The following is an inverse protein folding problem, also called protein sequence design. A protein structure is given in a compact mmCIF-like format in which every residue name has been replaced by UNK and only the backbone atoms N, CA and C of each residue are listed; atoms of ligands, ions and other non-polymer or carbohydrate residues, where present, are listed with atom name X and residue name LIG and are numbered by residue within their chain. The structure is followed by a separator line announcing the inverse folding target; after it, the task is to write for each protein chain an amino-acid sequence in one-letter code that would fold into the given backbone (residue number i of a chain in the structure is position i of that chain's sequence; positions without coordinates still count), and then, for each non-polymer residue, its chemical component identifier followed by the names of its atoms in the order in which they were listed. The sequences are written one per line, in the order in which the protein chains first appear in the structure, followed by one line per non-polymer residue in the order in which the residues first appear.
data_IF_949143586293
#
_entry.id   IF_949143586293
#
_cell.length_a   1.000
_cell.length_b   1.000
_cell.length_c   1.000
_cell.angle_alpha   90.00
_cell.angle_beta   90.00
_cell.angle_gamma   90.00
#
_symmetry.space_group_name_H-M   'P 1'
#
loop_
_entity.id
_entity.type
_entity.pdbx_description
1 polymer ?
#
# COMPACT_ATOMS: atom_id res chain seq x y z
N UNK A 1 8.91 4.42 -4.80
CA UNK A 1 10.38 3.23 -5.12
C UNK A 1 11.25 3.76 -4.65
N UNK A 2 12.35 5.44 -4.70
CA UNK A 2 13.52 5.12 -4.68
C UNK A 2 13.83 6.56 -3.51
N UNK A 3 12.48 6.96 -3.81
CA UNK A 3 12.35 8.14 -2.27
C UNK A 3 11.80 7.77 -0.66
N UNK A 4 10.29 7.71 -1.25
CA UNK A 4 9.63 7.63 0.22
C UNK A 4 9.29 6.35 0.88
N UNK A 5 10.43 5.39 -0.08
CA UNK A 5 10.29 4.17 0.86
C UNK A 5 11.30 3.80 1.35
N UNK A 6 11.83 5.00 1.56
CA UNK A 6 13.24 4.75 2.00
C UNK A 6 13.68 6.19 2.80
N UNK A 7 12.98 6.97 3.07
CA UNK A 7 12.62 8.23 3.46
C UNK A 7 12.47 8.86 5.06
N UNK A 8 13.10 8.67 6.10
CA UNK A 8 12.59 8.93 7.29
C UNK A 8 11.75 9.71 7.71
N UNK A 9 11.73 11.08 6.89
CA UNK A 9 10.47 11.76 7.75
C UNK A 9 9.22 11.60 7.08
N UNK A 10 9.22 10.82 6.04
CA UNK A 10 7.83 9.87 5.33
C UNK A 10 7.86 8.94 6.10
N UNK A 11 8.07 8.34 6.57
CA UNK A 11 8.23 7.21 7.56
C UNK A 11 7.52 7.25 9.01
N UNK A 12 8.48 8.56 9.18
CA UNK A 12 8.31 9.30 10.57
C UNK A 12 6.34 9.63 10.91
N UNK A 13 6.20 10.23 9.46
CA UNK A 13 4.59 11.11 9.29
C UNK A 13 3.54 10.63 8.89
N UNK A 14 3.65 9.18 8.36
CA UNK A 14 3.26 8.30 8.21
C UNK A 14 2.88 7.37 9.50
N UNK A 15 4.05 6.92 10.73
CA UNK A 15 3.49 6.30 11.69
C UNK A 15 2.59 7.61 12.30
N UNK A 16 3.11 8.59 12.60
CA UNK A 16 2.31 9.68 13.27
C UNK A 16 0.57 9.79 13.07
N UNK A 17 0.36 9.78 11.80
CA UNK A 17 -1.01 10.05 11.49
C UNK A 17 -1.62 8.59 11.86
N UNK A 18 -1.06 7.47 11.14
CA UNK A 18 -1.98 6.29 11.69
C UNK A 18 -2.01 5.69 13.29
N UNK A 19 -0.86 6.21 13.50
CA UNK A 19 -0.98 6.54 15.55
C UNK A 19 -2.18 7.57 16.23
N UNK A 20 -2.29 8.59 15.49
CA UNK A 20 -3.37 9.52 15.74
C UNK A 20 -5.29 9.17 15.12
N UNK A 21 -5.00 7.54 14.82
CA UNK A 21 -6.09 7.50 14.53
C UNK A 21 -6.61 7.82 12.68
N UNK A 22 -6.12 8.32 12.23
CA UNK A 22 -6.17 9.18 10.85
C UNK A 22 -5.99 7.59 9.90
N UNK A 23 -6.66 7.47 8.23
CA UNK A 23 -6.55 6.72 7.67
C UNK A 23 -5.00 7.01 6.79
N UNK A 24 -4.45 5.75 6.36
CA UNK A 24 -3.01 5.94 5.59
C UNK A 24 -3.17 5.68 4.39
N UNK A 25 -3.46 5.68 3.22
CA UNK A 25 -3.67 5.34 2.19
C UNK A 25 -2.72 5.65 0.90
N UNK A 26 -2.81 4.16 -0.37
CA UNK A 26 -1.73 4.69 -1.17
C UNK A 26 -2.27 4.22 -2.67
N UNK A 27 -1.94 3.97 -3.62
CA UNK A 27 -2.09 3.42 -5.04
C UNK A 27 -0.83 3.39 -6.26
N UNK A 28 -0.85 2.42 -6.27
CA UNK A 28 0.02 1.75 -7.37
C UNK A 28 1.48 1.65 -6.76
N UNK A 29 2.38 2.23 -7.36
CA UNK A 29 3.84 2.52 -6.35
C UNK A 29 3.76 2.96 -4.81
N UNK A 30 2.70 3.52 -4.63
CA UNK A 30 2.83 4.70 -3.59
C UNK A 30 2.83 4.01 -2.39
N UNK A 31 2.23 2.63 -2.30
CA UNK A 31 2.54 1.86 -1.09
C UNK A 31 3.46 1.26 -0.87
N UNK A 32 4.84 1.72 -1.56
CA UNK A 32 6.69 1.59 -1.04
C UNK A 32 6.65 2.09 0.38
N UNK A 33 6.08 3.38 0.09
CA UNK A 33 5.84 4.37 1.49
C UNK A 33 5.91 3.87 2.90
N UNK A 34 4.54 2.66 2.46
CA UNK A 34 4.67 1.57 4.25
C UNK A 34 5.57 0.70 4.02
N UNK A 35 6.12 0.15 3.53
CA UNK A 35 6.87 -1.52 3.59
C UNK A 35 8.01 -1.17 4.57
N UNK A 36 8.37 0.43 5.11
CA UNK A 36 9.10 -0.11 6.34
C UNK A 36 8.98 0.97 7.43
N UNK A 37 7.47 1.31 7.55
CA UNK A 37 6.85 1.69 8.41
C UNK A 37 6.77 0.82 9.60
N UNK A 38 7.28 1.35 11.09
CA UNK A 38 7.03 0.61 12.15
C UNK A 38 6.51 1.22 12.86
N UNK A 39 5.54 1.09 13.86
CA UNK A 39 4.92 1.57 14.61
C UNK A 39 5.75 1.61 16.16
N UNK A 40 5.12 2.49 16.76
CA UNK A 40 5.54 2.18 18.40
C UNK A 40 5.78 1.17 19.12
N UNK A 41 5.19 0.27 19.08
CA UNK A 41 5.23 -1.23 19.63
C UNK A 41 6.83 -2.39 18.74
N UNK A 42 7.03 -1.46 18.10
CA UNK A 42 8.19 -2.15 17.12
C UNK A 42 7.69 -2.98 16.11
N UNK A 43 6.01 -3.27 15.69
CA UNK A 43 5.57 -4.24 14.57
C UNK A 43 5.89 -2.91 13.27
N UNK A 44 5.87 -3.83 12.14
CA UNK A 44 5.51 -3.23 10.93
C UNK A 44 4.11 -2.96 10.69
N UNK A 45 3.68 -1.66 10.19
CA UNK A 45 2.63 -1.19 9.86
C UNK A 45 1.73 -2.28 9.01
N UNK A 46 2.17 -2.69 7.89
CA UNK A 46 1.42 -3.64 7.30
C UNK A 46 1.63 -5.02 7.87
N UNK A 47 1.80 -5.12 8.97
CA UNK A 47 2.13 -6.67 9.91
C UNK A 47 0.88 -7.28 10.14
N UNK A 48 0.64 -8.86 9.16
CA UNK A 48 -0.74 -9.56 9.53
C UNK A 48 -1.68 -8.88 8.89
N UNK A 49 -1.87 -8.00 7.78
CA UNK A 49 -2.72 -7.29 7.19
C UNK A 49 -2.78 -7.28 5.91
N UNK A 50 -4.05 -7.43 5.30
CA UNK A 50 -4.16 -7.01 3.64
C UNK A 50 -3.49 -6.15 3.19
N UNK A 51 -3.03 -6.33 1.95
CA UNK A 51 -2.15 -4.57 1.04
C UNK A 51 -2.26 -5.03 -0.43
N UNK A 52 -2.31 -4.13 -1.14
CA UNK A 52 -2.24 -4.09 -2.21
C UNK A 52 -0.95 -3.08 -2.64
N UNK A 53 -0.95 -3.56 -3.97
CA UNK A 53 0.65 -2.25 -4.45
C UNK A 53 0.40 -2.69 -6.03
N UNK A 54 1.33 -2.02 -7.19
CA UNK A 54 1.74 -2.72 -8.38
C UNK A 54 2.21 -4.06 -8.49
N UNK A 55 1.96 -4.75 -9.14
CA UNK A 55 2.28 -6.23 -9.14
C UNK A 55 3.52 -6.48 -9.81
N UNK A 56 4.56 -7.69 -9.84
CA UNK A 56 5.43 -8.17 -10.53
C UNK A 56 4.63 -8.03 -11.88
N UNK A 57 3.80 -8.96 -11.85
CA UNK A 57 3.46 -9.16 -13.52
C UNK A 57 3.20 -7.69 -14.64
N UNK A 58 2.73 -6.28 -13.42
CA UNK A 58 2.26 -5.58 -14.33
C UNK A 58 3.35 -4.40 -14.40
N UNK A 59 4.61 -4.83 -13.42
CA UNK A 59 6.37 -4.20 -13.76
C UNK A 59 6.59 -4.63 -14.54
N UNK A 60 6.94 -6.48 -15.16
CA UNK A 60 7.52 -6.72 -16.35
C UNK A 60 6.52 -6.57 -17.80
N UNK A 61 5.81 -6.86 -17.15
CA UNK A 61 4.61 -5.71 -18.89
C UNK A 61 5.21 -4.68 -18.80
N UNK A 62 5.56 -3.70 -17.77
CA UNK A 62 6.03 -2.39 -18.68
C UNK A 62 7.66 -2.60 -19.18
N UNK A 63 8.14 -3.72 -18.60
CA UNK A 63 9.60 -3.50 -18.91
C UNK A 63 10.49 -3.40 -17.79
N UNK A 64 10.37 -2.52 -16.79
CA UNK A 64 10.62 -2.03 -15.77
C UNK A 64 11.29 -2.54 -14.68
N UNK A 65 11.31 -4.07 -14.20
CA UNK A 65 11.51 -4.48 -13.12
C UNK A 65 12.68 -4.81 -13.01
N UNK A 66 13.80 -4.78 -13.89
CA UNK A 66 15.61 -4.79 -13.94
C UNK A 66 15.90 -2.94 -13.39
N UNK A 67 14.73 -2.18 -13.58
CA UNK A 67 15.40 -0.94 -13.03
C UNK A 67 14.67 -0.40 -11.70
N UNK A 68 13.76 -1.18 -10.96
CA UNK A 68 13.51 -0.87 -10.02
C UNK A 68 14.24 -1.37 -8.84
N UNK A 69 14.28 -0.64 -7.95
CA UNK A 69 15.29 -0.89 -6.47
C UNK A 69 14.90 -2.07 -5.74
N UNK A 70 13.84 -2.96 -5.92
CA UNK A 70 12.90 -3.63 -5.71
C UNK A 70 11.60 -4.07 -5.81
N UNK A 71 11.23 -5.01 -5.71
CA UNK A 71 9.84 -5.46 -6.60
C UNK A 71 8.80 -5.03 -5.26
N UNK A 72 8.06 -3.89 -5.64
CA UNK A 72 6.82 -3.69 -4.74
C UNK A 72 6.24 -4.84 -4.28
N UNK A 73 5.65 -5.95 -4.93
CA UNK A 73 4.31 -7.14 -4.55
C UNK A 73 5.91 -7.90 -3.34
N UNK A 74 6.94 -7.95 -3.83
CA UNK A 74 7.91 -9.23 -2.83
C UNK A 74 8.11 -8.20 -1.55
N UNK A 75 7.85 -6.92 -1.60
CA UNK A 75 8.58 -6.11 -0.40
C UNK A 75 7.39 -5.44 0.85
N UNK A 76 5.91 -5.70 0.03
CA UNK A 76 4.51 -5.70 0.44
C UNK A 76 4.17 -7.12 1.18
N UNK A 77 5.00 -8.18 0.46
CA UNK A 77 3.92 -9.48 1.02
C UNK A 77 5.27 -9.96 1.95
N UNK A 78 6.53 -9.53 1.76
CA UNK A 78 7.13 -9.75 3.07
C UNK A 78 6.79 -8.94 4.45
N UNK A 79 6.63 -7.43 4.50
CA UNK A 79 6.51 -6.65 5.54
C UNK A 79 5.27 -7.26 5.94
N UNK A 80 4.23 -7.57 5.10
CA UNK A 80 2.67 -8.21 5.69
C UNK A 80 2.62 -9.48 5.98
N UNK A 81 3.43 -10.27 6.22
CA UNK A 81 3.49 -11.62 6.29
C UNK A 81 2.63 -12.73 5.55
N UNK A 82 3.04 -12.46 4.33
CA UNK A 82 2.31 -13.14 3.06
C UNK A 82 0.88 -12.91 3.35
N UNK A 83 0.61 -11.21 2.70
CA UNK A 83 -0.95 -11.15 3.16
C UNK A 83 -1.05 -10.44 2.14
N UNK A 84 -0.30 -9.78 0.80
CA UNK A 84 -0.55 -9.12 -0.68
C UNK A 84 -1.40 -9.75 -1.12
N UNK A 85 -2.10 -8.92 -1.41
CA UNK A 85 -3.52 -9.31 -2.67
C UNK A 85 -3.27 -8.76 -3.81
N UNK A 86 -3.64 -9.27 -4.72
CA UNK A 86 -4.02 -8.68 -6.59
C UNK A 86 -5.41 -9.35 -6.84
N UNK A 87 -5.72 -8.57 -8.25
CA UNK A 87 -6.47 -8.88 -8.71
C UNK A 87 -5.97 -9.93 -9.55
N UNK A 88 -7.06 -11.05 -10.31
CA UNK A 88 -6.96 -11.91 -10.82
C UNK A 88 -6.08 -11.73 -12.11
N UNK A 89 -6.46 -10.79 -12.94
CA UNK A 89 -5.79 -9.77 -14.08
C UNK A 89 -5.02 -9.15 -14.23
N UNK A 90 -4.14 -8.46 -14.28
CA UNK A 90 -3.28 -7.28 -14.31
C UNK A 90 -4.15 -6.27 -14.99
N UNK A 91 -4.02 -5.10 -14.67
CA UNK A 91 -4.45 -4.02 -15.29
C UNK A 91 -5.77 -3.76 -14.28
N UNK A 92 -6.25 -4.71 -14.08
CA UNK A 92 -8.05 -4.81 -13.21
C UNK A 92 -7.98 -4.04 -11.92
N UNK A 93 -8.83 -3.55 -11.41
CA UNK A 93 -8.92 -2.60 -9.95
C UNK A 93 -9.08 -3.57 -8.98
N UNK A 94 -7.98 -3.68 -8.08
CA UNK A 94 -7.91 -3.90 -6.74
C UNK A 94 -7.65 -3.00 -5.68
N UNK A 95 -8.32 -3.40 -4.61
CA UNK A 95 -8.43 -2.70 -2.95
C UNK A 95 -8.31 -3.36 -1.81
N UNK A 96 -7.35 -3.25 -1.08
CA UNK A 96 -7.25 -3.82 0.25
C UNK A 96 -7.39 -3.04 0.85
N UNK A 97 -8.01 -3.57 1.89
CA UNK A 97 -8.61 -2.74 3.79
C UNK A 97 -8.10 -3.59 4.74
N UNK A 98 -6.95 -2.71 5.18
CA UNK A 98 -6.52 -3.19 6.54
C UNK A 98 -6.32 -2.42 8.06
N UNK A 99 -6.36 -3.12 8.86
CA UNK A 99 -6.08 -2.17 10.21
C UNK A 99 -7.81 -1.46 10.61
N UNK A 100 -8.57 -2.49 10.17
CA UNK A 100 -9.99 -1.96 10.50
C UNK A 100 -10.58 -0.75 9.92
N UNK A 101 -9.72 -0.61 8.40
CA UNK A 101 -10.36 0.37 7.47
C UNK A 101 -9.04 1.74 7.38
N UNK A 102 -8.57 1.60 8.48
CA UNK A 102 -7.25 2.84 8.82
C UNK A 102 -5.99 2.82 7.41
N UNK A 103 -5.88 1.31 7.24
CA UNK A 103 -4.73 1.37 6.35
C UNK A 103 -5.68 0.56 4.46
N UNK A 104 -5.23 1.71 3.95
CA UNK A 104 -6.06 1.12 2.75
C UNK A 104 -5.32 1.42 1.49
N UNK A 105 -5.23 0.35 0.41
CA UNK A 105 -3.75 0.27 -0.42
C UNK A 105 -4.91 -0.22 -1.78
N UNK A 106 -4.53 0.28 -2.87
CA UNK A 106 -4.86 0.16 -3.93
C UNK A 106 -3.35 -0.16 -5.19
N UNK A 107 -3.72 -1.39 -6.09
CA UNK A 107 -3.08 -2.22 -7.02
C UNK A 107 -2.47 -1.22 -7.79
N UNK A 108 -3.37 -0.76 -8.58
CA UNK A 108 -2.87 0.60 -10.01
C UNK A 108 -3.36 1.39 -10.39
N UNK A 109 -3.10 1.86 -11.54
CA UNK A 109 -4.19 2.96 -11.95
C UNK A 109 -5.50 2.84 -11.85
N UNK A 110 -5.73 1.53 -12.32
CA UNK A 110 -7.65 0.98 -12.54
C UNK A 110 -8.31 1.61 -10.85
N UNK A 111 -7.03 0.70 -9.88
CA UNK A 111 -8.09 0.98 -8.34
C UNK A 111 -7.72 2.24 -8.10
N UNK A 112 -7.92 3.61 -8.21
CA UNK A 112 -7.29 4.69 -7.79
C UNK A 112 -8.95 5.51 -7.33
N UNK A 113 -9.84 5.68 -8.72
CA UNK A 113 -11.66 5.56 -8.62
C UNK A 113 -12.24 4.61 -6.91
N UNK A 114 -11.67 3.37 -6.75
CA UNK A 114 -12.63 2.56 -5.94
C UNK A 114 -11.80 2.66 -4.46
N UNK A 115 -10.32 3.02 -4.82
CA UNK A 115 -9.83 3.49 -3.42
C UNK A 115 -10.21 4.78 -2.78
N UNK A 116 -11.08 5.33 -3.52
CA UNK A 116 -11.56 7.20 -3.15
C UNK A 116 -12.75 6.90 -2.76
N UNK A 117 -13.53 5.87 -3.28
CA UNK A 117 -14.84 5.45 -2.89
C UNK A 117 -14.68 4.51 -1.55
N UNK A 118 -13.81 3.82 -0.87
CA UNK A 118 -13.45 2.95 0.03
C UNK A 118 -12.71 4.01 0.92
N UNK A 119 -12.29 5.31 0.52
CA UNK A 119 -11.86 5.96 1.80
C UNK A 119 -13.12 6.96 2.02
N UNK A 120 -13.82 7.61 1.41
CA UNK A 120 -15.15 8.30 1.78
C UNK A 120 -16.08 7.41 2.72
N UNK A 121 -16.50 6.03 2.37
CA UNK A 121 -16.78 5.08 3.12
C UNK A 121 -16.52 5.12 4.69
N UNK A 122 -15.00 5.10 4.55
CA UNK A 122 -13.98 4.98 5.99
C UNK A 122 -14.29 6.32 7.01
N UNK A 123 -14.62 7.50 5.74
CA UNK A 123 -14.81 8.58 6.93
C UNK A 123 -16.03 9.49 6.87
N UNK A 124 -17.12 8.39 6.85
CA UNK A 124 -18.63 8.33 7.26
C UNK A 124 -19.08 9.26 6.22
N UNK A 125 -18.69 9.66 5.03
CA UNK A 125 -19.14 10.44 3.78
C UNK A 125 -20.20 9.11 3.11
N UNK A 126 -21.42 9.25 2.76
CA UNK A 126 -21.69 8.58 1.67
C UNK A 126 -22.02 9.51 0.57
N UNK A 127 -21.94 8.37 -0.64
CA UNK A 127 -21.89 8.67 -2.19
C UNK A 127 -22.77 8.85 -2.48
#
# INVERSE_FOLDING_TARGET
MFDLAIDATSQALIKEFYEKGKIVSAVCHGPAAFVNVKLTDGEHLLQDQPVTGFSNDEEDAVGLSKAMPFLLEDALDKASRRKFEKAEEPWAAHVAVGRGGRLITGQNPASATPLGEELLKQLGIST
#
